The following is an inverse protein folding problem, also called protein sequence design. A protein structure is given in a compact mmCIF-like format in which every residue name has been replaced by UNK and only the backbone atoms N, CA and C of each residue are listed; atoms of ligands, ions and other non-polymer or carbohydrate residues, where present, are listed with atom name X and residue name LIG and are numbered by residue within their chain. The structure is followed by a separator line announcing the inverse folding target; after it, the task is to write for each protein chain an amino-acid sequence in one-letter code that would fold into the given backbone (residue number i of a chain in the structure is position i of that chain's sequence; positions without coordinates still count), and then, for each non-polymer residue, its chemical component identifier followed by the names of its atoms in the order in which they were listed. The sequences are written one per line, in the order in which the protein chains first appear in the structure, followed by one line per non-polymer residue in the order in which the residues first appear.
data_IF_813073124068
#
_entry.id   IF_813073124068
#
_cell.length_a   1.000
_cell.length_b   1.000
_cell.length_c   1.000
_cell.angle_alpha   90.00
_cell.angle_beta   90.00
_cell.angle_gamma   90.00
#
_symmetry.space_group_name_H-M   'P 1'
#
loop_
_entity.id
_entity.type
_entity.pdbx_description
1 polymer ?
#
# COMPACT_ATOMS: atom_id res chain seq x y z
N UNK A 1 26.32 -32.23 -30.63
CA UNK A 1 25.90 -30.68 -31.52
C UNK A 1 25.52 -29.68 -30.89
N UNK A 2 26.91 -28.59 -30.37
CA UNK A 2 26.68 -27.67 -29.51
C UNK A 2 25.60 -26.55 -30.54
N UNK A 3 25.16 -26.03 -30.15
CA UNK A 3 23.86 -25.03 -30.61
C UNK A 3 25.05 -23.66 -29.86
N UNK A 4 25.84 -23.01 -30.64
CA UNK A 4 26.66 -21.66 -30.53
C UNK A 4 25.53 -20.77 -30.58
N UNK A 5 25.39 -19.98 -29.45
CA UNK A 5 24.50 -19.13 -29.71
C UNK A 5 24.75 -17.66 -29.88
N UNK A 6 24.39 -17.03 -30.98
CA UNK A 6 24.45 -16.07 -31.80
C UNK A 6 25.22 -14.59 -30.99
N UNK A 7 26.41 -14.37 -31.37
CA UNK A 7 27.02 -13.05 -30.84
C UNK A 7 25.82 -11.96 -30.89
N UNK A 8 25.17 -11.77 -31.58
CA UNK A 8 24.04 -10.41 -31.66
C UNK A 8 23.55 -10.88 -30.70
N UNK A 9 22.85 -11.93 -29.77
CA UNK A 9 21.78 -11.81 -29.17
C UNK A 9 22.54 -11.31 -27.59
N UNK A 10 24.11 -11.91 -27.04
CA UNK A 10 24.91 -11.56 -26.35
C UNK A 10 24.58 -10.06 -25.85
N UNK A 11 25.19 -9.27 -27.41
CA UNK A 11 25.10 -8.29 -27.02
C UNK A 11 23.94 -7.24 -26.73
N UNK A 12 23.19 -7.59 -27.46
CA UNK A 12 21.67 -6.93 -26.99
C UNK A 12 21.16 -7.37 -25.69
N UNK A 13 21.49 -8.61 -24.85
CA UNK A 13 21.00 -8.52 -23.70
C UNK A 13 22.35 -8.01 -22.59
N UNK A 14 23.19 -7.78 -23.09
CA UNK A 14 24.34 -6.80 -21.95
C UNK A 14 23.60 -5.41 -22.03
N UNK A 15 23.61 -4.63 -23.68
CA UNK A 15 22.69 -3.42 -23.55
C UNK A 15 21.48 -3.41 -22.89
N UNK A 16 21.24 -4.34 -22.69
CA UNK A 16 19.53 -4.16 -22.49
C UNK A 16 19.77 -4.31 -20.84
N UNK A 17 20.93 -5.05 -20.11
CA UNK A 17 21.19 -5.10 -18.64
C UNK A 17 22.19 -3.60 -18.01
N UNK A 18 22.62 -3.05 -18.89
CA UNK A 18 23.40 -2.01 -18.78
C UNK A 18 22.08 -0.77 -18.70
N UNK A 19 21.25 -0.89 -19.42
CA UNK A 19 20.56 0.13 -19.38
C UNK A 19 19.37 0.07 -18.17
N UNK A 20 19.04 -1.06 -18.04
CA UNK A 20 18.05 -1.52 -16.83
C UNK A 20 18.50 -1.23 -15.58
N UNK A 21 20.18 -1.05 -15.54
CA UNK A 21 20.78 -1.00 -14.39
C UNK A 21 21.04 0.71 -14.25
N UNK A 22 20.94 1.49 -15.22
CA UNK A 22 21.46 3.10 -15.14
C UNK A 22 20.89 3.22 -13.94
N UNK A 23 22.08 4.79 -13.56
CA UNK A 23 21.06 5.46 -12.66
C UNK A 23 20.59 6.45 -13.42
N UNK A 24 19.06 6.34 -12.86
CA UNK A 24 18.62 7.96 -13.16
C UNK A 24 18.80 9.02 -12.92
N UNK A 25 18.62 10.24 -13.27
CA UNK A 25 19.29 11.51 -12.87
C UNK A 25 17.76 12.27 -12.02
N UNK A 26 18.00 13.16 -10.90
CA UNK A 26 16.94 14.40 -10.56
C UNK A 26 16.23 14.83 -12.33
N UNK A 27 16.95 15.48 -12.87
CA UNK A 27 16.90 15.92 -13.98
C UNK A 27 15.77 15.23 -14.83
N UNK A 28 15.78 13.86 -15.30
CA UNK A 28 15.47 13.03 -15.63
C UNK A 28 14.22 12.78 -15.28
N UNK A 29 13.99 12.49 -13.82
CA UNK A 29 12.56 12.53 -13.01
C UNK A 29 11.90 13.53 -13.36
N UNK A 30 12.40 14.71 -13.26
CA UNK A 30 11.50 16.50 -13.09
C UNK A 30 11.47 16.36 -14.67
N UNK A 31 11.92 16.16 -15.86
CA UNK A 31 11.39 16.74 -17.10
C UNK A 31 10.52 15.30 -17.35
N UNK A 32 10.50 13.87 -17.42
CA UNK A 32 9.40 12.96 -17.85
C UNK A 32 8.26 12.91 -16.33
N UNK A 33 8.00 14.12 -15.71
CA UNK A 33 7.10 14.19 -14.97
C UNK A 33 6.85 12.81 -13.43
N UNK A 34 7.98 12.27 -13.45
CA UNK A 34 8.36 11.09 -12.93
C UNK A 34 8.12 11.59 -11.18
N UNK A 35 8.23 10.72 -10.31
CA UNK A 35 7.75 10.95 -8.89
C UNK A 35 9.11 11.03 -8.40
N UNK A 36 9.11 12.28 -7.57
CA UNK A 36 10.29 12.90 -6.88
C UNK A 36 11.80 11.36 -6.43
N UNK A 37 12.92 11.62 -6.40
CA UNK A 37 13.84 10.70 -5.49
C UNK A 37 13.24 11.31 -3.89
N UNK A 38 13.47 10.59 -3.34
CA UNK A 38 13.25 10.91 -1.46
C UNK A 38 13.25 10.06 -0.57
N UNK A 39 14.30 9.82 -0.31
CA UNK A 39 14.41 8.76 0.94
C UNK A 39 15.02 8.66 1.95
N UNK A 40 14.80 9.03 3.38
CA UNK A 40 14.97 8.77 4.83
C UNK A 40 16.59 8.47 5.03
N UNK A 41 17.41 8.88 5.80
CA UNK A 41 18.67 8.70 5.79
C UNK A 41 18.61 6.83 6.82
N UNK A 42 17.19 7.11 7.65
CA UNK A 42 17.09 6.03 8.66
C UNK A 42 17.06 4.76 7.48
N UNK A 43 15.65 4.71 6.02
CA UNK A 43 15.90 3.50 5.18
C UNK A 43 17.13 3.26 4.98
N UNK A 44 17.92 3.99 3.95
CA UNK A 44 18.83 4.14 3.50
C UNK A 44 19.67 3.24 4.36
N UNK A 45 20.19 3.89 5.43
CA UNK A 45 20.89 2.41 6.36
C UNK A 45 20.66 1.07 6.73
N UNK A 46 19.01 0.83 6.80
CA UNK A 46 18.55 -0.37 6.44
C UNK A 46 18.51 -0.93 5.48
N UNK A 47 18.02 -0.52 4.38
CA UNK A 47 18.64 -1.22 2.90
C UNK A 47 19.93 -1.82 3.56
N UNK A 48 20.92 -1.57 3.84
CA UNK A 48 22.35 -1.87 3.84
C UNK A 48 22.56 -3.06 5.00
N UNK A 49 22.00 -2.11 6.35
CA UNK A 49 21.93 -3.59 7.05
C UNK A 49 20.51 -4.92 7.26
N UNK A 50 19.68 -4.51 6.27
CA UNK A 50 18.58 -5.51 6.56
C UNK A 50 19.19 -6.80 5.68
N UNK A 51 20.46 -7.30 5.37
CA UNK A 51 20.50 -8.35 4.48
C UNK A 51 19.88 -8.78 3.04
N UNK A 52 19.16 -7.60 2.49
CA UNK A 52 18.15 -7.45 1.54
C UNK A 52 18.23 -6.72 0.48
N UNK A 53 19.32 -6.10 0.40
CA UNK A 53 19.99 -4.74 -0.43
C UNK A 53 18.97 -4.69 -1.31
N UNK A 54 19.02 -5.56 -2.59
CA UNK A 54 18.65 -5.28 -3.96
C UNK A 54 17.14 -5.26 -3.61
N UNK A 55 16.14 -5.53 -2.41
CA UNK A 55 14.64 -6.04 -2.48
C UNK A 55 14.31 -4.87 -1.85
N UNK A 56 14.98 -4.17 -1.13
CA UNK A 56 14.56 -3.07 -0.35
C UNK A 56 14.72 -2.07 -1.18
N UNK A 57 16.00 -1.78 -1.73
CA UNK A 57 16.45 -0.66 -2.66
C UNK A 57 15.63 -1.03 -3.94
N UNK A 58 15.17 -1.60 -4.29
CA UNK A 58 14.24 -1.70 -5.63
C UNK A 58 12.63 -0.48 -5.15
N UNK A 59 12.70 -0.90 -3.95
CA UNK A 59 11.25 -0.08 -3.58
C UNK A 59 11.46 1.30 -3.60
N UNK A 60 12.29 2.07 -3.87
CA UNK A 60 12.85 3.52 -3.66
C UNK A 60 13.27 3.77 -4.43
N UNK A 61 14.54 3.13 -5.16
CA UNK A 61 15.27 3.84 -6.29
C UNK A 61 14.31 3.55 -7.61
N UNK A 62 14.85 4.81 -8.02
CA UNK A 62 13.78 5.25 -9.40
C UNK A 62 14.83 4.19 -10.66
N UNK A 63 14.05 3.73 -11.47
CA UNK A 63 14.52 2.43 -12.66
C UNK A 63 13.94 3.70 -13.98
N UNK A 64 14.46 3.53 -14.99
CA UNK A 64 14.25 3.73 -16.51
C UNK A 64 12.99 2.90 -17.03
N UNK A 65 12.47 1.50 -16.33
CA UNK A 65 11.09 0.93 -16.67
C UNK A 65 10.24 2.18 -16.45
N UNK A 66 10.57 3.07 -15.57
CA UNK A 66 9.07 4.19 -15.06
C UNK A 66 8.92 5.12 -16.36
N UNK A 67 9.86 4.96 -17.18
CA UNK A 67 9.44 5.96 -18.11
C UNK A 67 8.47 5.51 -19.09
N UNK A 68 8.79 4.31 -20.05
CA UNK A 68 7.91 3.60 -20.68
C UNK A 68 7.02 2.61 -20.35
N UNK A 69 6.77 2.75 -18.80
CA UNK A 69 5.27 1.93 -18.01
C UNK A 69 4.22 2.24 -18.67
N UNK A 70 3.18 1.54 -19.22
CA UNK A 70 2.15 1.64 -19.31
C UNK A 70 1.25 1.98 -17.85
N UNK A 71 -0.03 2.14 -18.41
CA UNK A 71 -1.00 2.56 -16.55
C UNK A 71 -1.61 3.47 -16.56
N UNK A 72 -1.97 3.83 -15.72
CA UNK A 72 -3.05 5.21 -15.71
C UNK A 72 -2.78 5.52 -14.07
N UNK A 73 -2.98 6.95 -13.91
CA UNK A 73 -2.42 7.43 -12.66
C UNK A 73 -3.38 7.47 -11.22
N UNK A 74 -4.67 7.59 -11.73
CA UNK A 74 -6.03 6.93 -10.98
C UNK A 74 -6.66 5.69 -11.37
N UNK A 75 -5.99 4.61 -10.71
CA UNK A 75 -6.63 3.37 -10.91
C UNK A 75 -7.51 2.75 -10.16
N UNK A 76 -8.18 4.00 -8.73
CA UNK A 76 -8.64 3.68 -8.21
C UNK A 76 -10.19 4.51 -8.24
N UNK A 77 -10.37 5.01 -9.04
CA UNK A 77 -11.47 6.58 -9.15
C UNK A 77 -11.50 7.28 -7.92
N UNK A 78 -10.31 7.88 -7.77
CA UNK A 78 -10.03 8.68 -6.08
C UNK A 78 -11.00 9.78 -6.63
N UNK A 79 -10.50 10.27 -7.73
CA UNK A 79 -11.20 11.43 -7.90
C UNK A 79 -13.10 11.75 -8.23
N UNK A 80 -13.13 10.73 -8.58
CA UNK A 80 -14.95 10.31 -8.97
C UNK A 80 -15.41 10.01 -7.88
N UNK A 81 -14.87 9.85 -6.46
CA UNK A 81 -15.23 9.40 -5.12
C UNK A 81 -15.01 10.93 -4.19
N UNK A 82 -14.24 11.74 -4.81
CA UNK A 82 -14.17 13.05 -3.97
C UNK A 82 -15.27 13.77 -3.64
N UNK A 83 -16.43 13.84 -2.35
CA UNK A 83 -17.19 14.17 -2.10
C UNK A 83 -17.15 15.99 -1.48
N UNK A 84 -15.94 15.78 -1.10
CA UNK A 84 -15.50 17.37 -0.43
C UNK A 84 -14.02 17.29 -0.78
N UNK A 85 -13.29 18.69 -0.81
CA UNK A 85 -11.83 18.83 -1.16
C UNK A 85 -10.92 17.91 0.15
N UNK A 86 -10.46 16.56 -0.61
CA UNK A 86 -9.66 15.87 0.51
C UNK A 86 -10.62 14.51 0.87
N UNK A 87 -11.63 14.68 0.72
CA UNK A 87 -12.53 13.45 1.62
C UNK A 87 -13.28 12.48 0.50
N UNK A 88 -12.57 11.38 0.36
CA UNK A 88 -13.54 10.47 -0.96
C UNK A 88 -14.29 9.60 -0.02
N UNK A 89 -15.04 9.41 -0.19
CA UNK A 89 -16.48 8.40 0.32
C UNK A 89 -16.64 7.29 -1.38
N UNK A 90 -16.04 6.21 -1.07
CA UNK A 90 -15.77 5.26 -1.49
C UNK A 90 -16.82 4.25 -1.63
N UNK A 91 -17.04 3.63 0.02
CA UNK A 91 -17.48 2.62 0.61
C UNK A 91 -18.39 3.24 1.88
N UNK A 92 -19.47 2.59 2.02
CA UNK A 92 -20.84 3.47 2.74
C UNK A 92 -19.87 3.84 4.41
N UNK A 93 -19.36 2.91 4.95
CA UNK A 93 -18.52 2.36 6.10
C UNK A 93 -17.31 3.28 6.72
N UNK A 94 -16.61 4.06 5.48
CA UNK A 94 -15.82 4.09 4.96
C UNK A 94 -14.93 6.03 5.08
N UNK A 95 -14.69 6.77 5.38
CA UNK A 95 -14.28 8.29 4.81
C UNK A 95 -12.93 7.36 4.48
N UNK A 96 -11.82 8.37 3.66
CA UNK A 96 -10.24 8.59 3.04
C UNK A 96 -10.62 9.97 2.77
N UNK A 97 -9.54 10.15 3.94
CA UNK A 97 -8.94 11.97 4.22
C UNK A 97 -7.63 12.12 3.81
N UNK A 98 -7.54 12.77 2.78
CA UNK A 98 -6.34 13.19 2.55
C UNK A 98 -5.88 14.25 3.12
N UNK A 99 -4.49 14.38 4.13
CA UNK A 99 -4.07 15.47 4.96
C UNK A 99 -3.13 15.99 4.55
N UNK A 100 -2.12 15.26 3.62
CA UNK A 100 -0.64 15.58 2.55
C UNK A 100 -0.23 14.70 1.78
N UNK A 101 0.17 15.84 0.75
CA UNK A 101 0.85 14.88 -0.18
C UNK A 101 2.48 14.39 -0.45
N UNK A 102 3.20 14.82 1.22
CA UNK A 102 4.70 13.95 1.56
C UNK A 102 4.61 12.85 1.73
N UNK A 103 5.43 12.14 1.73
CA UNK A 103 6.05 10.88 2.83
C UNK A 103 7.27 11.57 3.42
N UNK A 104 7.78 9.81 4.57
CA UNK A 104 9.16 10.09 4.81
C UNK A 104 10.34 9.25 3.26
N UNK A 105 9.61 8.49 2.92
CA UNK A 105 10.20 8.09 1.37
C UNK A 105 9.49 7.97 0.70
N UNK A 106 9.37 7.89 -0.74
CA UNK A 106 8.83 7.78 -2.37
C UNK A 106 8.87 6.38 -2.95
N UNK A 107 7.82 5.80 -2.55
CA UNK A 107 7.93 4.22 -3.07
C UNK A 107 7.76 3.91 -4.60
N UNK A 108 8.09 3.64 -5.46
CA UNK A 108 8.16 3.61 -6.74
C UNK A 108 7.40 2.83 -6.98
N UNK A 109 6.36 1.70 -6.44
CA UNK A 109 4.95 1.60 -6.63
C UNK A 109 3.93 2.33 -6.28
N UNK A 110 4.07 3.52 -5.93
CA UNK A 110 2.92 4.12 -4.83
C UNK A 110 1.90 4.45 -6.58
N UNK A 111 0.40 4.05 -5.59
CA UNK A 111 -0.26 4.20 -6.40
C UNK A 111 -0.99 5.90 -6.55
N UNK A 112 -0.35 6.84 -5.89
CA UNK A 112 -0.79 7.81 -5.64
C UNK A 112 0.60 8.53 -6.50
N UNK A 113 1.25 8.56 -7.05
CA UNK A 113 2.13 9.39 -7.97
C UNK A 113 1.76 10.57 -8.34
N UNK A 114 0.82 10.65 -8.74
CA UNK A 114 -0.10 11.75 -9.25
C UNK A 114 0.04 13.34 -8.28
N UNK A 115 -0.47 12.52 -6.88
CA UNK A 115 -0.07 13.61 -5.93
C UNK A 115 1.20 13.49 -5.12
N UNK A 116 1.66 12.34 -4.12
CA UNK A 116 2.67 12.00 -3.66
C UNK A 116 4.36 13.11 -4.13
N UNK A 117 4.52 13.74 -3.54
CA UNK A 117 5.55 14.65 -3.66
C UNK A 117 5.55 16.05 -4.63
N UNK A 118 4.67 16.01 -5.17
CA UNK A 118 3.90 17.18 -5.96
C UNK A 118 2.74 17.50 -5.32
N UNK A 119 2.81 19.14 -5.48
CA UNK A 119 1.58 20.06 -5.01
C UNK A 119 0.21 19.56 -5.77
N UNK A 120 -0.73 19.31 -5.00
CA UNK A 120 -1.98 18.37 -5.39
C UNK A 120 -3.17 19.19 -4.73
N UNK A 121 -4.12 19.79 -5.67
CA UNK A 121 -5.39 20.32 -4.97
C UNK A 121 -6.34 19.30 -4.41
N UNK A 122 -5.49 18.27 -4.35
CA UNK A 122 -6.28 16.58 -3.93
C UNK A 122 -6.24 16.64 -2.41
N UNK A 123 -5.31 17.68 -1.58
CA UNK A 123 -5.60 17.48 -0.09
C UNK A 123 -6.10 18.61 0.94
N UNK A 124 -6.81 17.90 1.48
CA UNK A 124 -7.85 18.74 2.58
C UNK A 124 -7.25 20.01 2.98
N UNK A 125 -7.95 21.31 1.92
CA UNK A 125 -7.34 22.74 2.74
C UNK A 125 -7.47 23.10 4.32
N UNK A 126 -8.88 22.31 4.64
CA UNK A 126 -9.32 22.37 5.55
C UNK A 126 -10.10 21.08 6.31
N UNK A 127 -10.52 20.89 7.73
CA UNK A 127 -11.12 19.49 7.98
C UNK A 127 -12.37 20.16 8.45
N UNK A 128 -12.72 21.02 8.42
CA UNK A 128 -14.55 21.43 8.71
C UNK A 128 -15.59 20.91 7.81
N UNK A 129 -15.19 21.07 6.85
CA UNK A 129 -16.11 20.43 5.42
C UNK A 129 -16.11 19.13 5.54
N UNK A 130 -15.00 18.04 5.75
CA UNK A 130 -14.81 16.65 5.85
C UNK A 130 -15.63 16.25 7.05
N UNK A 131 -15.59 16.66 8.45
CA UNK A 131 -16.21 16.70 9.54
C UNK A 131 -17.47 17.46 9.30
N UNK A 132 -18.07 17.64 8.65
CA UNK A 132 -19.38 18.35 8.45
C UNK A 132 -20.23 17.15 7.68
N UNK A 133 -19.47 16.85 6.21
CA UNK A 133 -19.75 15.67 5.38
C UNK A 133 -20.23 14.18 5.96
N UNK A 134 -19.19 13.87 7.31
CA UNK A 134 -19.19 12.44 7.44
C UNK A 134 -19.94 12.60 8.52
N UNK A 135 -20.59 14.07 9.54
CA UNK A 135 -21.72 14.15 10.44
C UNK A 135 -22.60 14.39 10.01
N UNK A 136 -23.09 14.22 8.48
CA UNK A 136 -24.46 13.79 7.70
C UNK A 136 -24.81 12.54 6.94
N UNK A 137 -23.21 11.43 7.62
CA UNK A 137 -23.43 10.51 6.89
C UNK A 137 -23.05 9.71 7.82
N UNK A 138 -24.28 8.75 8.67
CA UNK A 138 -23.89 7.79 10.03
C UNK A 138 -23.53 6.66 9.62
N UNK A 139 -23.47 6.58 8.15
CA UNK A 139 -23.36 5.00 7.39
C UNK A 139 -21.78 4.98 7.40
N UNK A 140 -21.28 6.28 7.67
CA UNK A 140 -19.61 6.36 8.00
C UNK A 140 -19.19 5.95 9.60
N UNK A 141 -18.68 4.53 9.74
CA UNK A 141 -17.74 3.95 10.86
C UNK A 141 -16.59 4.56 11.48
N UNK A 142 -16.19 4.77 10.46
CA UNK A 142 -14.82 5.07 10.22
C UNK A 142 -13.79 5.73 9.31
N UNK A 143 -12.37 6.62 9.68
CA UNK A 143 -12.16 7.25 9.08
C UNK A 143 -10.75 7.30 8.64
N UNK A 144 -10.01 7.07 7.67
CA UNK A 144 -8.91 6.67 7.53
C UNK A 144 -8.08 7.98 7.13
N UNK A 145 -7.04 8.75 7.52
CA UNK A 145 -6.30 9.56 7.49
C UNK A 145 -4.70 8.83 6.46
N UNK A 146 -4.78 9.48 5.25
CA UNK A 146 -3.95 9.03 4.57
C UNK A 146 -3.34 10.50 3.64
N UNK A 147 -3.23 9.87 2.48
CA UNK A 147 -2.31 10.86 1.29
C UNK A 147 -1.43 10.87 0.84
N UNK A 148 -0.71 11.34 1.17
CA UNK A 148 0.69 11.18 1.42
C UNK A 148 1.31 9.79 2.51
N UNK A 149 2.06 10.49 3.54
CA UNK A 149 1.86 9.66 4.95
C UNK A 149 1.45 10.76 5.96
N UNK A 150 0.37 10.41 7.09
CA UNK A 150 -0.23 11.61 7.93
C UNK A 150 0.90 11.33 9.13
N UNK A 151 1.95 11.04 9.12
CA UNK A 151 2.88 10.66 10.19
C UNK A 151 4.06 11.69 9.66
N UNK A 152 4.35 12.36 8.56
CA UNK A 152 5.53 13.25 8.50
C UNK A 152 4.56 14.63 8.87
N UNK A 153 3.50 15.01 9.16
CA UNK A 153 2.57 16.11 10.09
C UNK A 153 3.29 15.95 11.64
N UNK A 154 3.43 16.68 12.05
CA UNK A 154 3.63 17.38 13.66
C UNK A 154 2.12 16.60 14.30
N UNK A 155 2.82 16.10 15.69
CA UNK A 155 1.45 15.51 16.25
C UNK A 155 0.50 16.59 16.84
N UNK A 156 1.14 18.07 16.24
CA UNK A 156 0.06 18.79 16.72
C UNK A 156 -0.65 19.40 15.90
N UNK A 157 -0.20 19.17 14.47
CA UNK A 157 -1.60 18.84 13.28
C UNK A 157 -2.17 17.48 13.30
N UNK A 158 -1.72 16.74 13.24
CA UNK A 158 -2.71 15.45 13.80
C UNK A 158 -3.73 15.49 14.54
N UNK A 159 -3.03 16.08 15.97
CA UNK A 159 -4.14 16.74 16.83
C UNK A 159 -5.48 17.64 16.22
N UNK A 160 -4.90 18.83 15.77
CA UNK A 160 -5.67 19.52 14.90
C UNK A 160 -7.06 18.81 13.73
N UNK A 161 -6.69 17.70 13.60
CA UNK A 161 -7.29 16.72 12.47
C UNK A 161 -8.60 16.17 13.05
N UNK A 162 -7.49 15.30 14.71
CA UNK A 162 -8.67 14.45 14.98
C UNK A 162 -9.39 14.96 15.90
N UNK A 163 -9.34 16.93 16.28
CA UNK A 163 -10.07 17.02 17.04
C UNK A 163 -11.55 17.40 16.55
N UNK A 164 -11.44 17.69 14.81
CA UNK A 164 -12.91 17.52 14.21
C UNK A 164 -13.20 16.37 13.80
N UNK A 165 -12.70 15.12 14.14
CA UNK A 165 -13.40 14.15 14.15
C UNK A 165 -13.89 13.07 15.44
N UNK A 166 -13.26 13.64 16.57
CA UNK A 166 -13.67 13.02 17.65
C UNK A 166 -15.41 13.25 18.02
N UNK A 167 -15.65 14.32 17.80
CA UNK A 167 -17.19 14.68 18.18
C UNK A 167 -18.45 14.10 17.50
N UNK A 168 -17.83 13.52 16.63
CA UNK A 168 -18.54 12.64 15.30
C UNK A 168 -19.16 11.11 16.16
N UNK A 169 -20.42 10.77 16.46
CA UNK A 169 -20.51 9.81 17.26
C UNK A 169 -20.58 8.52 16.65
N UNK A 170 -21.18 8.66 15.46
CA UNK A 170 -21.32 7.34 14.88
C UNK A 170 -20.06 6.90 14.48
N UNK A 171 -18.68 7.51 14.57
CA UNK A 171 -17.21 6.79 13.90
C UNK A 171 -16.62 6.62 15.35
N UNK A 172 -16.45 4.64 15.07
CA UNK A 172 -15.51 3.62 16.09
C UNK A 172 -14.74 3.66 15.79
N UNK A 173 -13.87 4.09 14.99
CA UNK A 173 -12.35 4.20 14.89
C UNK A 173 -11.90 5.25 13.77
N UNK A 174 -10.61 5.99 13.84
CA UNK A 174 -9.65 6.58 13.45
C UNK A 174 -8.45 5.75 12.75
N UNK A 175 -8.26 5.76 11.38
CA UNK A 175 -6.96 5.01 11.02
C UNK A 175 -6.26 5.96 10.60
N UNK A 176 -5.09 5.47 10.52
CA UNK A 176 -3.76 6.33 9.94
C UNK A 176 -3.07 5.04 9.07
N UNK A 177 -2.73 5.27 8.16
CA UNK A 177 -2.54 4.75 6.95
C UNK A 177 -1.08 5.13 6.88
N UNK A 178 0.23 4.08 7.19
CA UNK A 178 1.59 4.86 7.10
C UNK A 178 3.02 3.87 6.77
N UNK A 179 3.62 4.22 6.09
CA UNK A 179 4.74 3.43 5.91
C UNK A 179 5.83 3.87 7.01
N UNK A 180 5.73 4.78 7.86
CA UNK A 180 6.79 5.39 8.32
C UNK A 180 7.67 4.84 9.75
N UNK A 181 6.89 3.66 10.15
CA UNK A 181 7.18 2.78 10.79
C UNK A 181 8.32 2.27 10.30
N UNK A 182 8.54 1.83 8.46
CA UNK A 182 9.48 1.22 7.82
C UNK A 182 10.64 2.25 7.84
N UNK A 183 10.18 2.75 7.47
CA UNK A 183 10.97 4.60 6.55
C UNK A 183 11.88 5.72 7.63
N UNK A 184 10.68 5.57 9.16
CA UNK A 184 11.91 6.55 9.77
C UNK A 184 10.93 6.12 11.15
N UNK A 185 11.28 5.08 11.92
CA UNK A 185 10.71 4.69 13.50
C UNK A 185 10.57 5.64 14.27
N UNK A 186 11.92 6.44 14.16
CA UNK A 186 12.07 7.27 15.36
C UNK A 186 11.10 8.50 15.24
N UNK A 187 10.19 8.81 13.90
CA UNK A 187 9.46 9.39 14.49
C UNK A 187 8.38 9.50 15.55
N UNK A 188 8.18 7.82 15.67
CA UNK A 188 7.25 7.66 16.81
C UNK A 188 7.62 7.48 18.46
N UNK A 189 8.97 8.77 18.50
CA UNK A 189 9.51 8.98 19.68
C UNK A 189 9.12 10.27 19.99
N UNK A 190 8.18 10.88 19.44
CA UNK A 190 7.20 12.29 19.97
C UNK A 190 6.26 11.63 21.06
N UNK A 191 6.81 12.38 22.27
CA UNK A 191 6.27 11.70 23.26
C UNK A 191 4.38 12.51 23.32
N UNK A 192 4.57 13.34 22.79
CA UNK A 192 2.74 13.47 22.40
C UNK A 192 1.88 13.04 21.69
N UNK A 193 2.75 11.70 20.72
CA UNK A 193 1.99 10.43 20.09
C UNK A 193 0.97 10.01 21.13
N UNK A 194 1.38 9.46 22.10
CA UNK A 194 0.71 8.27 23.44
C UNK A 194 -0.68 9.45 23.56
N UNK A 195 -0.44 10.46 23.58
CA UNK A 195 -1.53 11.45 24.43
C UNK A 195 -2.68 11.50 23.50
N UNK A 196 -2.00 11.29 21.65
CA UNK A 196 -2.75 11.74 20.58
C UNK A 196 -4.02 10.43 20.65
N UNK A 197 -3.25 9.25 20.91
CA UNK A 197 -4.39 7.80 21.03
C UNK A 197 -4.95 7.82 21.77
N UNK A 198 -4.04 8.41 22.90
CA UNK A 198 -5.72 7.94 24.47
C UNK A 198 -6.60 8.76 24.24
N UNK A 199 -6.62 10.65 23.93
CA UNK A 199 -7.76 10.79 23.25
C UNK A 199 -8.65 10.30 22.44
N UNK A 200 -7.87 9.84 21.57
CA UNK A 200 -9.29 8.82 21.16
C UNK A 200 -9.82 7.69 21.03
N UNK A 201 -8.96 7.30 22.56
CA UNK A 201 -9.84 5.99 22.72
C UNK A 201 -10.74 6.90 23.71
N UNK A 202 -10.17 8.00 25.00
CA UNK A 202 -10.88 8.10 25.47
C UNK A 202 -12.05 8.77 24.68
N UNK A 203 -12.82 9.11 24.03
CA UNK A 203 -13.80 9.32 22.61
C UNK A 203 -14.46 8.48 22.77
N UNK A 204 -14.23 6.79 23.18
CA UNK A 204 -14.94 5.89 22.65
C UNK A 204 -14.61 5.16 21.08
N UNK A 205 -13.47 5.90 20.71
CA UNK A 205 -12.80 5.56 19.41
C UNK A 205 -11.63 4.31 19.35
N UNK A 206 -11.49 3.62 18.36
CA UNK A 206 -10.20 2.62 18.49
C UNK A 206 -9.57 3.87 16.95
N UNK A 207 -8.15 3.76 18.02
CA UNK A 207 -7.12 4.48 17.16
C UNK A 207 -6.30 3.35 16.38
N UNK A 208 -6.22 3.42 15.55
CA UNK A 208 -5.81 1.88 14.36
C UNK A 208 -4.17 2.98 13.41
N UNK A 209 -3.70 1.80 13.56
CA UNK A 209 -2.58 2.14 12.38
C UNK A 209 -2.18 0.73 11.79
N UNK A 210 -2.80 1.81 10.27
CA UNK A 210 -2.49 0.77 8.66
C UNK A 210 -1.25 0.89 8.52
N UNK A 211 -0.54 -0.15 8.76
CA UNK A 211 1.51 0.22 8.41
C UNK A 211 1.48 -0.47 7.01
N UNK A 212 2.78 -0.63 6.63
CA UNK A 212 2.67 -0.87 5.08
C UNK A 212 3.94 -1.07 5.25
N UNK A 213 4.43 -2.64 5.63
CA UNK A 213 5.56 -3.13 5.72
C UNK A 213 5.32 -4.60 4.47
N UNK A 214 6.16 -4.42 3.25
CA UNK A 214 6.31 -4.96 2.36
C UNK A 214 7.67 -6.72 2.02
N UNK A 215 8.09 -6.39 3.38
CA UNK A 215 9.28 -7.17 2.99
C UNK A 215 9.75 -7.28 4.43
N UNK A 216 10.35 -8.57 4.94
CA UNK A 216 10.64 -8.61 6.45
C UNK A 216 11.80 -7.52 6.42
N UNK A 217 12.58 -7.59 5.81
CA UNK A 217 13.74 -6.45 6.44
C UNK A 217 13.61 -5.34 6.17
N UNK A 218 12.07 -4.32 6.23
CA UNK A 218 11.38 -3.61 6.73
C UNK A 218 11.30 -3.44 8.12
N UNK A 219 11.18 -4.23 8.79
CA UNK A 219 10.37 -4.47 10.09
C UNK A 219 11.98 -4.57 10.99
N UNK A 220 12.69 -3.58 11.13
CA UNK A 220 13.65 -3.43 11.65
C UNK A 220 13.36 -3.43 13.95
N UNK A 221 14.26 -3.51 14.06
CA UNK A 221 14.28 -3.65 16.09
C UNK A 221 13.46 -2.16 16.12
N UNK A 222 14.05 -0.98 15.55
CA UNK A 222 13.39 0.38 15.88
C UNK A 222 12.14 0.21 15.90
N UNK A 223 11.76 -0.25 14.92
CA UNK A 223 10.07 -0.35 14.21
C UNK A 223 9.21 -1.07 15.20
N UNK A 224 9.88 -2.52 15.65
CA UNK A 224 9.54 -3.33 16.69
C UNK A 224 9.26 -2.85 18.17
N UNK A 225 10.01 -2.20 18.41
CA UNK A 225 10.29 -1.63 19.75
C UNK A 225 8.90 -0.15 19.86
N UNK A 226 8.75 0.21 18.35
CA UNK A 226 7.83 1.42 18.81
C UNK A 226 6.37 0.96 18.56
N UNK A 227 6.17 -0.34 17.37
CA UNK A 227 4.65 -1.38 17.50
C UNK A 227 4.10 -1.74 19.11
N UNK A 228 5.29 -2.61 19.66
CA UNK A 228 5.32 -2.67 20.73
C UNK A 228 4.82 -2.15 22.03
N UNK A 229 5.40 -0.74 21.87
CA UNK A 229 5.43 0.37 22.90
C UNK A 229 3.70 1.12 22.69
N UNK A 230 3.56 1.60 21.26
CA UNK A 230 2.00 1.92 21.11
C UNK A 230 0.80 0.85 21.13
N UNK A 231 1.28 -0.59 20.87
CA UNK A 231 0.23 -1.00 21.80
C UNK A 231 -0.19 -1.74 22.72
N UNK A 232 1.42 -0.92 23.64
CA UNK A 232 0.97 -1.03 25.32
C UNK A 232 -0.10 0.33 25.66
N UNK A 233 -0.67 0.81 24.92
CA UNK A 233 -0.81 2.08 25.18
C UNK A 233 -2.60 1.85 24.00
N UNK A 234 -3.21 0.51 24.02
CA UNK A 234 -4.44 0.38 22.88
C UNK A 234 -4.41 0.86 21.55
N UNK A 235 -3.19 1.01 20.86
CA UNK A 235 -3.08 1.27 19.57
C UNK A 235 -3.11 -0.10 19.28
N UNK A 236 -4.39 -0.32 17.70
CA UNK A 236 -4.39 -1.53 17.41
C UNK A 236 -3.72 -1.44 15.71
N UNK A 237 -2.81 -2.47 15.54
CA UNK A 237 -2.19 -2.35 14.25
C UNK A 237 -2.53 -3.22 13.45
N UNK A 238 -2.74 -2.96 11.92
CA UNK A 238 -2.71 -3.50 10.51
C UNK A 238 -1.80 -3.71 9.68
N UNK A 239 -1.34 -4.59 9.22
CA UNK A 239 -0.50 -4.32 7.85
C UNK A 239 -1.05 -4.63 6.48
N UNK A 240 -0.63 -3.83 5.67
CA UNK A 240 -0.92 -3.47 4.17
C UNK A 240 -0.03 -4.20 3.30
N UNK A 241 0.69 -5.17 2.52
CA UNK A 241 1.54 -5.35 1.95
C UNK A 241 0.91 -5.36 0.31
N UNK A 242 1.97 -4.83 -0.74
CA UNK A 242 1.71 -5.33 -1.91
C UNK A 242 2.58 -6.19 -2.34
N UNK A 243 2.31 -7.14 -3.51
CA UNK A 243 2.87 -8.40 -3.87
C UNK A 243 3.66 -7.37 -5.00
N UNK A 244 5.23 -7.16 -5.19
CA UNK A 244 5.68 -6.82 -5.88
C UNK A 244 7.05 -7.57 -6.57
N UNK A 245 6.91 -7.52 -8.13
CA UNK A 245 8.18 -8.80 -8.43
C UNK A 245 9.57 -7.59 -8.22
N UNK A 246 10.45 -8.83 -8.18
CA UNK A 246 12.05 -8.63 -7.39
C UNK A 246 11.98 -8.19 -6.16
N UNK A 247 10.83 -7.69 -5.65
CA UNK A 247 11.03 -7.60 -3.55
C UNK A 247 10.34 -8.70 -2.95
N UNK A 248 8.99 -8.82 -3.11
CA UNK A 248 8.35 -9.58 -2.15
C UNK A 248 8.01 -11.33 -3.16
N UNK A 249 8.04 -11.63 -4.17
CA UNK A 249 7.26 -12.45 -4.86
C UNK A 249 7.66 -13.88 -4.75
N UNK A 250 8.27 -13.76 -3.96
CA UNK A 250 8.72 -14.92 -3.30
C UNK A 250 7.70 -15.58 -1.91
N UNK A 251 7.39 -16.93 -1.79
CA UNK A 251 6.43 -16.99 -1.00
C UNK A 251 7.24 -17.53 0.83
N UNK A 252 8.47 -17.42 0.90
CA UNK A 252 8.91 -17.44 2.17
C UNK A 252 9.01 -16.25 2.48
N UNK A 253 9.58 -15.20 1.96
CA UNK A 253 9.48 -13.62 2.00
C UNK A 253 8.21 -13.20 2.29
N UNK A 254 7.62 -13.55 1.70
CA UNK A 254 6.20 -12.89 2.23
C UNK A 254 5.67 -13.83 2.95
N UNK A 255 6.02 -14.91 3.74
CA UNK A 255 5.65 -15.34 5.16
C UNK A 255 6.12 -15.21 6.06
N UNK A 256 7.48 -15.11 5.96
CA UNK A 256 8.29 -14.52 7.15
C UNK A 256 8.07 -12.66 7.12
N UNK A 257 7.44 -12.06 6.69
CA UNK A 257 7.02 -10.70 6.68
C UNK A 257 6.05 -10.88 7.82
N UNK A 258 4.84 -11.59 7.64
CA UNK A 258 3.79 -12.09 7.82
C UNK A 258 3.77 -12.42 9.18
N UNK A 259 4.74 -13.50 9.74
CA UNK A 259 5.16 -14.08 10.54
C UNK A 259 5.54 -13.14 12.02
N UNK A 260 6.81 -12.41 11.13
CA UNK A 260 6.73 -11.38 12.03
C UNK A 260 6.31 -9.98 12.25
N UNK A 261 4.84 -9.84 11.81
CA UNK A 261 4.14 -8.82 11.73
C UNK A 261 3.51 -9.39 12.75
N UNK A 262 3.12 -10.18 12.77
CA UNK A 262 2.03 -11.29 13.56
C UNK A 262 3.02 -11.30 15.17
N UNK A 263 4.11 -11.49 15.22
CA UNK A 263 5.06 -11.64 16.67
C UNK A 263 5.04 -10.40 17.05
N UNK A 264 4.93 -9.30 16.35
CA UNK A 264 5.01 -8.18 17.21
C UNK A 264 3.82 -7.50 17.12
N UNK A 265 2.72 -8.26 16.96
CA UNK A 265 1.22 -7.93 17.34
C UNK A 265 0.51 -6.63 16.33
N UNK A 266 1.47 -7.16 15.29
CA UNK A 266 0.71 -5.98 13.85
C UNK A 266 -0.26 -7.29 12.67
N UNK A 267 -1.21 -7.67 12.95
CA UNK A 267 -2.44 -8.11 12.05
C UNK A 267 -2.24 -8.14 10.93
N UNK A 268 -1.55 -9.13 9.76
CA UNK A 268 -1.35 -9.28 8.19
C UNK A 268 -3.27 -9.29 8.10
N UNK A 269 -3.37 -8.05 6.94
CA UNK A 269 -4.91 -7.52 6.88
C UNK A 269 -4.94 -7.64 5.39
N UNK A 270 -4.17 -6.87 4.40
CA UNK A 270 -4.01 -7.30 2.86
C UNK A 270 -3.08 -7.85 2.76
N UNK A 271 -2.70 -8.21 1.52
CA UNK A 271 -2.01 -8.84 0.62
C UNK A 271 -2.71 -7.99 -1.01
N UNK A 272 -2.34 -6.66 -1.26
CA UNK A 272 -2.66 -6.10 -2.68
C UNK A 272 -1.85 -6.53 -3.96
N UNK A 273 -2.79 -6.86 -4.71
CA UNK A 273 -2.10 -6.84 -6.11
C UNK A 273 -1.37 -5.61 -6.42
N UNK A 274 -0.30 -5.68 -7.32
CA UNK A 274 0.20 -4.11 -7.62
C UNK A 274 -0.67 -3.85 -9.03
N UNK A 275 -1.04 -2.30 -8.59
CA UNK A 275 -1.86 -2.18 -9.72
C UNK A 275 -1.31 -1.62 -11.03
N UNK A 276 -1.96 -1.52 -12.05
CA UNK A 276 -1.20 -1.03 -13.12
C UNK A 276 -1.63 0.57 -13.28
N UNK A 277 -0.46 0.91 -11.94
CA UNK A 277 -0.37 2.87 -12.22
C UNK A 277 0.86 2.87 -13.29
N UNK A 278 0.68 3.97 -14.41
CA UNK A 278 1.66 4.45 -15.06
C UNK A 278 3.30 4.96 -14.08
N UNK A 279 4.02 4.19 -14.59
CA UNK A 279 5.56 4.30 -14.11
C UNK A 279 5.69 3.13 -13.15
N UNK A 280 4.87 2.06 -12.85
CA UNK A 280 4.75 1.09 -11.88
C UNK A 280 4.52 -0.15 -12.44
N UNK A 281 4.55 -0.42 -13.92
CA UNK A 281 4.51 -1.75 -14.48
C UNK A 281 4.98 -3.13 -13.97
N UNK A 282 6.61 -2.54 -13.92
CA UNK A 282 7.69 -3.48 -13.57
C UNK A 282 7.37 -4.06 -12.53
N UNK A 283 6.99 -3.82 -11.27
CA UNK A 283 6.64 -4.44 -10.12
C UNK A 283 5.41 -5.16 -10.35
N UNK A 284 4.30 -5.64 -11.18
CA UNK A 284 3.46 -6.37 -11.34
C UNK A 284 3.50 -7.74 -11.32
N UNK A 285 2.78 -8.61 -11.14
CA UNK A 285 3.23 -10.18 -11.02
C UNK A 285 1.79 -10.81 -11.48
N UNK A 286 2.00 -11.89 -11.91
CA UNK A 286 1.03 -12.31 -13.09
C UNK A 286 0.41 -12.80 -11.78
N UNK A 287 -1.53 -12.73 -12.28
CA UNK A 287 -2.55 -13.40 -10.98
C UNK A 287 -2.17 -14.71 -11.24
N UNK A 288 -1.46 -15.75 -12.01
CA UNK A 288 -1.81 -17.25 -11.82
C UNK A 288 -0.31 -17.63 -10.67
N UNK A 289 0.90 -16.62 -10.58
CA UNK A 289 1.96 -16.57 -10.03
C UNK A 289 1.71 -15.99 -8.42
N UNK A 290 0.97 -14.63 -8.59
CA UNK A 290 0.33 -14.33 -7.24
C UNK A 290 -0.43 -15.26 -6.42
N UNK A 291 -1.40 -16.47 -7.09
CA UNK A 291 -1.78 -17.60 -6.07
C UNK A 291 -1.16 -18.07 -5.84
N UNK A 292 -0.12 -18.51 -6.31
CA UNK A 292 0.88 -20.05 -6.44
C UNK A 292 1.63 -19.46 -4.81
N UNK A 293 2.04 -17.88 -4.98
CA UNK A 293 2.83 -17.45 -3.94
C UNK A 293 1.71 -17.13 -2.56
N UNK A 294 0.54 -17.23 -2.72
CA UNK A 294 0.16 -17.26 -1.32
C UNK A 294 -0.89 -18.54 -1.22
N UNK A 295 -0.91 -19.68 -1.94
CA UNK A 295 -0.49 -20.74 -1.69
C UNK A 295 0.51 -21.32 -0.49
N UNK A 296 1.59 -21.20 -1.12
CA UNK A 296 3.36 -21.16 -0.87
C UNK A 296 3.60 -20.45 1.13
N UNK A 297 2.67 -19.30 0.80
CA UNK A 297 2.27 -18.76 2.31
C UNK A 297 1.57 -18.99 2.96
N UNK A 298 0.56 -19.89 2.64
CA UNK A 298 -0.38 -20.40 3.19
C UNK A 298 0.17 -22.09 3.92
N UNK A 299 0.61 -22.60 3.10
CA UNK A 299 1.74 -23.57 3.63
C UNK A 299 2.42 -23.51 5.06
N UNK A 300 3.19 -22.32 5.04
CA UNK A 300 4.40 -22.25 5.45
C UNK A 300 3.86 -21.17 7.19
N UNK A 301 2.48 -20.55 6.99
CA UNK A 301 1.98 -19.89 8.54
C UNK A 301 1.40 -20.78 9.23
N UNK A 302 1.08 -20.15 10.32
CA UNK A 302 -0.18 -21.05 11.47
C UNK A 302 -1.56 -20.26 11.04
N UNK A 303 -2.31 -20.94 11.45
CA UNK A 303 -3.77 -20.43 11.39
C UNK A 303 -4.22 -18.68 12.02
N UNK A 304 -3.79 -18.45 12.87
CA UNK A 304 -3.66 -17.15 13.31
C UNK A 304 -3.10 -16.02 12.73
N UNK A 305 -1.90 -16.47 12.09
CA UNK A 305 -0.89 -15.82 11.03
C UNK A 305 -1.43 -15.54 9.83
N UNK A 306 -2.72 -16.51 9.04
CA UNK A 306 -2.99 -16.57 7.91
C UNK A 306 -4.48 -15.28 7.44
N UNK A 307 -4.20 -14.44 8.48
CA UNK A 307 -5.33 -13.36 8.57
C UNK A 307 -5.75 -12.25 7.15
N UNK A 308 -4.72 -12.17 6.22
CA UNK A 308 -5.04 -11.55 5.41
C UNK A 308 -5.50 -12.15 4.12
N UNK A 309 -6.23 -11.16 3.55
CA UNK A 309 -6.34 -11.13 2.50
C UNK A 309 -5.85 -10.76 0.91
N UNK A 310 -6.01 -11.62 -0.35
CA UNK A 310 -5.15 -11.13 -1.61
C UNK A 310 -6.25 -10.33 -2.24
N UNK A 311 -5.65 -9.31 -2.31
CA UNK A 311 -6.76 -8.25 -2.87
C UNK A 311 -6.57 -7.39 -4.09
N UNK A 312 -7.28 -7.15 -5.35
CA UNK A 312 -6.98 -6.09 -6.14
C UNK A 312 -8.13 -4.80 -5.49
N UNK A 313 -7.73 -3.43 -5.75
CA UNK A 313 -8.04 -2.48 -4.82
C UNK A 313 -8.76 -2.04 -6.43
N UNK A 314 -9.90 -2.42 -7.29
CA UNK A 314 -10.10 -1.71 -8.33
C UNK A 314 -10.92 -0.79 -8.61
N UNK A 315 -11.05 0.14 -9.65
CA UNK A 315 -12.04 1.38 -9.44
C UNK A 315 -13.73 0.48 -9.06
N UNK A 316 -13.94 -0.67 -9.18
CA UNK A 316 -15.27 -0.59 -8.68
C UNK A 316 -15.35 -1.24 -7.55
N UNK A 317 -14.56 -1.78 -6.89
CA UNK A 317 -14.32 -2.21 -5.73
C UNK A 317 -13.19 -3.07 -5.12
N UNK A 318 -12.95 -3.67 -3.91
CA UNK A 318 -12.01 -4.25 -3.87
C UNK A 318 -12.55 -5.66 -3.75
N UNK A 319 -11.75 -6.50 -4.94
CA UNK A 319 -11.63 -7.59 -5.33
C UNK A 319 -11.07 -8.38 -5.02
N UNK A 320 -11.28 -9.42 -4.05
CA UNK A 320 -10.22 -10.57 -3.47
C UNK A 320 -10.25 -11.49 -4.11
N UNK A 321 -9.32 -11.94 -4.78
CA UNK A 321 -8.76 -13.44 -5.97
C UNK A 321 -8.84 -14.22 -4.62
N UNK A 322 -9.29 -15.58 -5.06
CA UNK A 322 -10.14 -16.47 -4.29
C UNK A 322 -8.92 -17.58 -4.70
N UNK A 323 -8.77 -18.18 -5.63
CA UNK A 323 -8.45 -19.28 -6.87
C UNK A 323 -8.11 -19.38 -8.08
N UNK A 324 -7.33 -20.09 -8.60
CA UNK A 324 -7.64 -20.06 -10.31
C UNK A 324 -8.03 -21.90 -10.52
N UNK A 325 -9.01 -22.35 -10.76
CA UNK A 325 -10.19 -23.23 -10.89
C UNK A 325 -9.56 -23.83 -12.34
N UNK A 326 -9.43 -25.57 -12.01
CA UNK A 326 -9.22 -26.18 -12.99
C UNK A 326 -9.97 -26.44 -14.55
N UNK A 327 -10.96 -25.44 -14.23
CA UNK A 327 -11.68 -25.16 -15.81
C UNK A 327 -11.19 -24.04 -16.26
N UNK A 328 -9.84 -23.58 -16.08
CA UNK A 328 -8.98 -22.60 -16.39
C UNK A 328 -9.59 -21.08 -16.33
N UNK A 329 -10.44 -20.95 -14.86
CA UNK A 329 -11.16 -19.40 -14.60
C UNK A 329 -10.45 -18.84 -13.22
N UNK A 330 -10.30 -17.95 -12.96
CA UNK A 330 -9.93 -17.15 -11.64
C UNK A 330 -10.72 -16.55 -11.08
N UNK A 331 -11.32 -17.10 -10.34
CA UNK A 331 -12.40 -17.18 -8.97
C UNK A 331 -12.35 -15.86 -8.39
N UNK A 332 -13.08 -15.06 -8.08
CA UNK A 332 -12.76 -13.91 -7.36
C UNK A 332 -14.26 -13.05 -6.78
N UNK A 333 -14.38 -12.50 -5.47
CA UNK A 333 -15.21 -11.93 -4.68
C UNK A 333 -15.30 -10.65 -4.49
N UNK A 334 -16.46 -9.83 -4.62
CA UNK A 334 -16.85 -8.59 -4.16
C UNK A 334 -16.16 -8.44 -2.53
N UNK A 335 -14.77 -8.13 -2.02
CA UNK A 335 -14.93 -7.79 -0.50
C UNK A 335 -15.53 -6.44 0.04
N UNK A 336 -14.97 -5.54 -1.15
CA UNK A 336 -16.02 -3.94 -0.90
C UNK A 336 -16.65 -3.95 -2.49
N UNK A 337 -18.05 -2.93 -2.26
CA UNK A 337 -18.16 -2.70 -3.78
C UNK A 337 -19.03 -1.60 -3.64
N UNK A 338 -19.25 -0.47 -4.11
CA UNK A 338 -20.04 0.68 -4.04
C UNK A 338 -21.24 0.41 -4.43
N UNK A 339 -21.81 -0.30 -5.02
CA UNK A 339 -23.15 -1.73 -4.56
C UNK A 339 -23.11 -2.40 -4.19
N UNK A 340 -24.01 -2.36 -3.01
CA UNK A 340 -24.13 -3.28 -1.51
C UNK A 340 -24.18 -4.73 -2.02
N UNK A 341 -25.22 -4.90 -2.97
CA UNK A 341 -25.87 -6.39 -3.67
C UNK A 341 -24.49 -7.34 -4.47
N UNK A 342 -23.38 -6.13 -4.47
CA UNK A 342 -22.50 -7.45 -5.02
C UNK A 342 -21.38 -7.74 -3.71
N UNK A 343 -21.65 -7.64 -3.11
CA UNK A 343 -20.52 -7.79 -1.82
C UNK A 343 -20.61 -9.17 -1.28
N UNK A 344 -19.96 -9.67 -1.05
CA UNK A 344 -19.45 -11.25 -1.20
C UNK A 344 -19.96 -12.21 -1.97
N UNK A 345 -20.69 -12.12 -3.56
CA UNK A 345 -20.88 -12.55 -4.51
C UNK A 345 -19.55 -13.13 -5.02
N UNK A 346 -19.04 -14.50 -5.32
CA UNK A 346 -18.18 -15.23 -6.30
C UNK A 346 -18.65 -15.17 -7.42
N UNK A 347 -17.91 -14.52 -8.30
CA UNK A 347 -17.78 -14.24 -9.69
C UNK A 347 -16.52 -15.34 -10.33
N UNK A 348 -16.20 -15.15 -12.10
CA UNK A 348 -15.16 -15.86 -12.46
C UNK A 348 -14.68 -14.95 -13.77
N UNK A 349 -13.97 -15.23 -14.18
CA UNK A 349 -13.56 -14.87 -15.81
C UNK A 349 -12.29 -15.20 -16.47
N UNK A 350 -12.30 -15.98 -17.49
CA UNK A 350 -11.54 -16.97 -18.33
C UNK A 350 -9.91 -16.19 -17.15
N UNK A 351 -9.03 -17.46 -17.32
CA UNK A 351 -7.39 -16.71 -17.05
C UNK A 351 -6.73 -16.71 -18.53
N UNK A 352 -6.00 -15.43 -18.23
CA UNK A 352 -5.03 -15.17 -19.54
C UNK A 352 -3.62 -15.51 -18.72
N UNK A 353 -2.88 -15.86 -19.24
CA UNK A 353 -1.42 -16.27 -18.87
C UNK A 353 -0.56 -15.01 -17.93
N UNK A 354 -0.47 -13.74 -19.19
CA UNK A 354 -0.38 -12.54 -19.26
C UNK A 354 -0.69 -11.37 -17.79
N UNK A 355 -1.89 -11.99 -17.51
CA UNK A 355 -3.04 -11.33 -16.87
C UNK A 355 -2.76 -10.94 -15.43
N UNK A 356 -2.54 -9.71 -14.76
CA UNK A 356 -1.85 -9.27 -13.75
C UNK A 356 -2.80 -8.48 -12.94
N UNK A 357 -3.85 -8.19 -14.28
CA UNK A 357 -5.15 -7.12 -13.02
C UNK A 357 -6.31 -8.13 -13.65
N UNK A 358 -7.49 -7.29 -13.28
CA UNK A 358 -8.55 -7.59 -13.12
C UNK A 358 -9.66 -7.78 -15.09
N UNK A 359 -8.96 -6.09 -15.33
CA UNK A 359 -9.15 -5.41 -16.74
C UNK A 359 -8.86 -6.22 -17.50
N UNK A 360 -7.50 -7.15 -17.13
CA UNK A 360 -6.73 -7.97 -18.57
C UNK A 360 -7.46 -9.22 -18.67
N UNK A 361 -8.34 -9.83 -17.84
CA UNK A 361 -9.43 -11.11 -17.72
C UNK A 361 -10.49 -10.97 -18.68
N UNK A 362 -10.73 -11.66 -19.79
CA UNK A 362 -11.75 -11.74 -20.44
C UNK A 362 -13.17 -11.58 -19.90
N UNK A 363 -14.44 -11.01 -20.07
CA UNK A 363 -15.36 -10.85 -19.63
C UNK A 363 -16.26 -12.10 -19.38
N UNK A 364 -15.78 -13.00 -20.76
CA UNK A 364 -16.59 -14.33 -21.17
C UNK A 364 -15.66 -15.33 -21.87
#
# INVERSE_FOLDING_TARGET
METTANPLDCRAHVLKFIEETRVVSKSELQVNNITPYHVTKFYREQIIKSGYYNQLKYIVEPSVKEFESPGTLDTSGEHDNTVVPGLQHKYAQTGLLLVTERCGSYCRYCFRKRIVGKVSDEIAPDFDQAAQYITRHPEMTNVLLSGGDPFVLSTAKLNKIVDHLLPINHLNSIRFGTKMLAYEPRRFEDSALPALFRRIHKAGKAPIIVTHFDHVGEISCDAEHKVRALRAQGVQFLNQSVLLAKVNDDPEILAATFAKCHEIGVRPYYLFQARPVKGASHFQVALRRGLEIVRGINQRLSGIEKTFKYIMSHYTGKIEILDLGQDGRVYMRYHQNKVPEKIGKIFSRPHVATACWFDDLPEQ
#
